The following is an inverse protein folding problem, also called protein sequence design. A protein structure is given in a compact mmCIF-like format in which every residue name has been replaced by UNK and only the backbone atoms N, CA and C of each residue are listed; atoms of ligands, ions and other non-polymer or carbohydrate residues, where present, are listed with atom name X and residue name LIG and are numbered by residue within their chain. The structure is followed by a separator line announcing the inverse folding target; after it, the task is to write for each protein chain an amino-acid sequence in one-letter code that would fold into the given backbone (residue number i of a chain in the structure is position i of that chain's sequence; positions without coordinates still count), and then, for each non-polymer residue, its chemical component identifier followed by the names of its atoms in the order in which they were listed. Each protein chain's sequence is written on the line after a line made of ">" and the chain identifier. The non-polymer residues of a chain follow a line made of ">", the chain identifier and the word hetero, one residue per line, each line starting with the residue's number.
data_IF_678924952099
#
_entry.id   IF_678924952099
#
_cell.length_a   1.000
_cell.length_b   1.000
_cell.length_c   1.000
_cell.angle_alpha   90.00
_cell.angle_beta   90.00
_cell.angle_gamma   90.00
#
_symmetry.space_group_name_H-M   'P 1'
#
loop_
_entity.id
_entity.type
_entity.pdbx_description
1 polymer ?
#
# COMPACT_ATOMS: atom_id res chain seq x y z
N UNK A 1 14.69 11.49 10.29
CA UNK A 1 13.12 11.88 10.67
C UNK A 1 12.99 9.85 9.93
N UNK A 2 12.29 9.76 9.46
CA UNK A 2 11.72 8.25 8.63
C UNK A 2 12.13 7.68 7.87
N UNK A 3 13.20 8.18 7.19
CA UNK A 3 14.66 7.48 6.23
C UNK A 3 15.41 6.90 7.02
N UNK A 4 16.36 7.91 8.03
CA UNK A 4 16.82 7.13 8.83
C UNK A 4 15.81 5.85 9.84
N UNK A 5 14.81 5.85 10.06
CA UNK A 5 14.41 4.83 11.16
C UNK A 5 14.26 3.24 9.25
N UNK A 6 13.55 4.04 8.63
CA UNK A 6 14.04 2.56 6.94
C UNK A 6 15.26 2.06 7.28
N UNK A 7 16.75 2.67 7.40
CA UNK A 7 17.81 2.25 7.11
C UNK A 7 18.38 1.14 8.42
N UNK A 8 17.62 1.88 9.47
CA UNK A 8 17.79 0.80 10.28
C UNK A 8 17.41 -0.28 10.67
N UNK A 9 15.70 -0.19 9.97
CA UNK A 9 14.91 -1.25 9.54
C UNK A 9 16.10 -2.67 8.72
N UNK A 10 15.97 -1.91 8.03
CA UNK A 10 17.05 -2.40 6.93
C UNK A 10 18.06 -3.09 7.26
N UNK A 11 19.29 -2.77 8.05
CA UNK A 11 20.13 -3.03 9.26
C UNK A 11 19.47 -4.39 9.97
N UNK A 12 18.44 -4.12 10.52
CA UNK A 12 18.09 -4.65 11.77
C UNK A 12 17.42 -6.20 11.09
N UNK A 13 17.37 -6.32 10.04
CA UNK A 13 16.79 -7.50 9.25
C UNK A 13 17.64 -7.87 8.55
N UNK A 14 18.83 -7.74 8.16
CA UNK A 14 20.01 -8.18 8.11
C UNK A 14 21.05 -8.82 9.50
N UNK A 15 20.72 -8.39 10.49
CA UNK A 15 21.05 -9.12 11.82
C UNK A 15 19.77 -10.06 11.93
N UNK A 16 19.10 -9.83 11.72
CA UNK A 16 17.60 -10.83 12.37
C UNK A 16 17.94 -12.04 11.57
N UNK A 17 18.25 -11.70 9.94
CA UNK A 17 18.48 -13.11 9.01
C UNK A 17 19.40 -13.80 9.05
N UNK A 18 20.67 -13.20 9.98
CA UNK A 18 21.85 -13.79 10.59
C UNK A 18 21.79 -14.75 11.40
N UNK A 19 20.73 -14.00 12.63
CA UNK A 19 20.39 -14.60 13.70
C UNK A 19 19.21 -16.02 13.26
N UNK A 20 18.77 -16.37 12.43
CA UNK A 20 17.67 -17.34 11.97
C UNK A 20 18.34 -18.11 11.07
N UNK A 21 19.56 -17.83 10.35
CA UNK A 21 20.53 -18.54 9.47
C UNK A 21 20.47 -19.88 9.84
N UNK A 22 21.10 -20.58 11.39
CA UNK A 22 21.27 -21.80 11.95
C UNK A 22 20.03 -22.46 12.21
N UNK A 23 18.64 -21.72 11.84
CA UNK A 23 17.84 -22.82 11.69
C UNK A 23 17.05 -22.46 10.88
N UNK A 24 17.95 -22.50 9.58
CA UNK A 24 16.90 -22.30 8.21
C UNK A 24 16.13 -21.16 8.09
N UNK A 25 16.28 -20.10 8.98
CA UNK A 25 15.09 -18.65 8.82
C UNK A 25 16.07 -17.70 8.18
N UNK A 26 14.98 -16.96 7.41
CA UNK A 26 15.25 -15.41 6.88
C UNK A 26 14.44 -14.69 7.44
N UNK A 27 14.99 -13.43 7.55
CA UNK A 27 13.83 -12.11 7.81
C UNK A 27 14.15 -11.18 6.36
N UNK A 28 12.69 -10.40 6.77
CA UNK A 28 12.65 -9.51 5.07
C UNK A 28 12.15 -8.98 5.83
N UNK A 29 12.18 -7.77 4.56
CA UNK A 29 11.21 -6.34 4.54
C UNK A 29 10.26 -6.65 3.13
N UNK A 30 9.08 -6.45 3.62
CA UNK A 30 8.24 -6.26 2.64
C UNK A 30 8.23 -4.65 2.56
N UNK A 31 8.52 -4.34 1.16
CA UNK A 31 8.02 -2.83 0.71
C UNK A 31 6.92 -2.36 0.22
N UNK A 32 5.83 -2.24 0.52
CA UNK A 32 4.03 -2.27 0.43
C UNK A 32 3.51 -1.17 -0.32
N UNK A 33 2.81 -1.38 -1.59
CA UNK A 33 2.03 -0.11 -1.98
C UNK A 33 1.58 0.98 -1.19
N UNK A 34 1.29 2.30 -1.48
CA UNK A 34 0.50 2.91 -0.89
C UNK A 34 -1.38 2.34 -0.71
N UNK A 35 -1.61 2.38 0.43
CA UNK A 35 -2.81 2.36 0.88
C UNK A 35 -3.38 2.89 1.83
N UNK A 36 -4.67 3.57 1.91
CA UNK A 36 -5.31 4.20 3.24
C UNK A 36 -5.19 3.53 4.61
N UNK A 37 -4.60 4.51 5.37
CA UNK A 37 -4.57 4.20 7.05
C UNK A 37 -4.38 5.52 7.72
N UNK A 38 -4.57 4.69 8.66
CA UNK A 38 -4.96 6.27 10.26
C UNK A 38 -3.63 6.98 9.64
N UNK A 39 -2.02 6.34 9.81
CA UNK A 39 -0.94 7.33 9.64
C UNK A 39 -1.14 7.91 8.45
N UNK A 40 -1.50 7.58 7.34
CA UNK A 40 -1.61 8.47 6.01
C UNK A 40 -2.03 8.69 5.63
N UNK A 41 -3.53 9.24 6.29
CA UNK A 41 -4.55 9.99 6.21
C UNK A 41 -3.92 11.40 6.67
N UNK A 42 -3.26 11.53 7.59
CA UNK A 42 -2.31 13.06 8.24
C UNK A 42 -1.69 13.41 8.00
N UNK A 43 -1.06 12.56 6.79
CA UNK A 43 0.24 12.72 6.14
C UNK A 43 0.20 13.89 5.25
N UNK A 44 0.13 15.35 4.94
CA UNK A 44 -0.26 16.09 3.75
C UNK A 44 0.40 15.75 2.54
N UNK A 45 -0.61 16.01 1.61
CA UNK A 45 -0.25 15.54 0.20
C UNK A 45 -0.72 13.78 -0.38
N UNK A 46 -0.04 12.95 0.85
CA UNK A 46 -0.38 11.62 0.47
C UNK A 46 -2.01 11.45 0.35
N UNK A 47 -3.05 11.94 0.19
CA UNK A 47 -4.31 11.50 0.29
C UNK A 47 -4.72 11.71 -1.15
N UNK A 48 -3.65 13.15 -1.98
CA UNK A 48 -4.01 13.54 -3.00
C UNK A 48 -3.60 12.51 -4.17
N UNK A 49 -2.07 12.24 -3.46
CA UNK A 49 -1.18 10.86 -4.35
C UNK A 49 -2.17 9.51 -4.40
N UNK A 50 -2.68 8.82 -3.37
CA UNK A 50 -3.79 7.92 -3.04
C UNK A 50 -5.22 8.21 -4.03
N UNK A 51 -6.09 8.77 -4.22
CA UNK A 51 -6.34 8.65 -5.01
C UNK A 51 -6.25 9.10 -6.30
N UNK A 52 -5.11 9.85 -6.97
CA UNK A 52 -4.89 9.46 -8.23
C UNK A 52 -4.25 8.08 -8.72
N UNK A 53 -3.30 7.78 -7.78
CA UNK A 53 -2.81 6.36 -7.81
C UNK A 53 -3.88 5.08 -7.61
N UNK A 54 -4.90 5.41 -7.30
CA UNK A 54 -5.80 4.40 -7.23
C UNK A 54 -6.70 4.49 -8.48
N UNK A 55 -7.09 5.46 -9.07
CA UNK A 55 -8.15 5.62 -10.26
C UNK A 55 -6.94 5.21 -11.59
N UNK A 56 -5.32 5.45 -11.40
CA UNK A 56 -4.25 5.05 -12.23
C UNK A 56 -4.95 3.83 -12.06
N UNK A 57 -4.76 2.55 -10.92
CA UNK A 57 -4.31 1.32 -11.08
C UNK A 57 -5.91 0.67 -11.19
N UNK A 58 -6.83 1.30 -11.16
CA UNK A 58 -7.74 0.78 -11.03
C UNK A 58 -8.50 0.88 -13.12
N UNK A 59 -7.97 1.46 -13.68
CA UNK A 59 -7.94 1.99 -15.12
C UNK A 59 -7.32 0.50 -15.77
N UNK A 60 -6.16 0.18 -15.08
CA UNK A 60 -5.00 -0.55 -15.61
C UNK A 60 -5.74 -2.12 -14.65
N UNK A 61 -6.19 -2.45 -13.87
CA UNK A 61 -6.95 -3.61 -13.40
C UNK A 61 -6.10 -4.24 -12.60
N UNK A 62 -5.31 -3.42 -11.93
CA UNK A 62 -3.81 -3.98 -11.16
C UNK A 62 -3.95 -3.53 -9.49
N UNK A 63 -5.73 -2.72 -8.83
CA UNK A 63 -5.49 -2.05 -7.34
C UNK A 63 -5.35 -3.36 -6.73
N UNK A 64 -5.30 -2.79 -5.78
CA UNK A 64 -4.86 -3.54 -4.88
C UNK A 64 -5.17 -2.96 -3.03
N UNK A 65 -6.13 -3.46 -1.85
CA UNK A 65 -5.87 -3.04 -0.56
C UNK A 65 -5.26 -3.79 -0.06
N UNK A 66 -5.45 -3.83 1.93
CA UNK A 66 -4.45 -4.59 2.88
C UNK A 66 -4.36 -5.65 2.05
N UNK A 67 -6.12 -6.36 1.95
CA UNK A 67 -5.97 -7.83 2.12
C UNK A 67 -5.54 -8.40 1.31
N UNK A 68 -5.32 -7.72 -0.21
CA UNK A 68 -4.80 -8.30 -1.44
C UNK A 68 -3.57 -8.16 -1.34
N UNK A 69 -3.28 -7.52 -0.85
CA UNK A 69 -1.60 -7.03 -0.87
C UNK A 69 -1.14 -8.15 0.01
N UNK A 70 -1.31 -8.55 1.15
CA UNK A 70 -1.40 -9.45 2.59
C UNK A 70 -1.25 -10.91 1.30
N UNK A 71 -2.40 -11.09 1.11
CA UNK A 71 -2.72 -12.40 -0.11
C UNK A 71 -1.61 -12.74 -1.19
N UNK A 72 -1.32 -11.50 -1.98
CA UNK A 72 -0.34 -12.15 -2.59
C UNK A 72 0.86 -12.13 -2.16
N UNK A 73 1.50 -11.31 -0.95
CA UNK A 73 2.56 -11.47 0.08
C UNK A 73 2.67 -12.93 -0.19
N UNK A 74 1.89 -13.67 0.56
CA UNK A 74 1.83 -15.06 1.00
C UNK A 74 1.98 -16.02 -0.24
N UNK A 75 1.22 -16.01 -1.10
CA UNK A 75 0.32 -17.15 -2.18
C UNK A 75 1.05 -16.76 -2.66
N UNK A 76 1.73 -15.65 -3.33
CA UNK A 76 2.67 -15.53 -4.64
C UNK A 76 4.48 -15.48 -4.18
N UNK A 77 4.81 -14.59 -3.29
CA UNK A 77 6.43 -14.61 -2.56
C UNK A 77 6.77 -15.53 -1.68
N UNK A 78 5.97 -15.15 -0.76
CA UNK A 78 6.72 -15.57 0.87
C UNK A 78 6.87 -17.15 0.96
N UNK A 79 5.74 -17.84 0.69
CA UNK A 79 5.40 -19.59 0.80
C UNK A 79 5.44 -20.01 -0.55
N UNK A 80 5.51 -19.32 -1.69
CA UNK A 80 4.49 -19.88 -3.27
C UNK A 80 6.37 -20.38 -4.12
N UNK A 81 7.34 -20.20 -3.40
CA UNK A 81 8.56 -20.94 -4.69
C UNK A 81 9.78 -21.04 -3.20
N UNK A 82 10.49 -22.10 -3.51
CA UNK A 82 11.86 -22.55 -3.08
C UNK A 82 12.37 -21.46 -2.71
N UNK A 83 12.81 -20.02 -3.60
CA UNK A 83 13.12 -18.83 -3.45
C UNK A 83 12.40 -17.86 -3.26
N UNK A 84 12.39 -16.80 -2.68
CA UNK A 84 11.68 -15.68 -1.81
C UNK A 84 12.17 -14.24 -2.47
N UNK A 85 11.60 -13.77 -3.78
CA UNK A 85 11.82 -13.06 -4.93
C UNK A 85 11.98 -11.46 -3.88
N UNK A 86 13.12 -10.64 -4.24
CA UNK A 86 13.58 -9.76 -3.73
C UNK A 86 14.43 -9.26 -4.35
N UNK A 87 14.59 -7.60 -4.25
CA UNK A 87 15.15 -6.68 -4.74
C UNK A 87 16.67 -6.94 -4.16
N UNK A 88 17.81 -6.28 -4.85
CA UNK A 88 19.45 -5.60 -4.42
C UNK A 88 19.63 -5.71 -3.43
N UNK A 89 18.57 -5.26 -2.44
CA UNK A 89 19.10 -4.99 -0.84
C UNK A 89 18.29 -5.79 0.13
N UNK A 90 17.51 -7.46 -0.87
CA UNK A 90 16.78 -8.04 -0.05
C UNK A 90 15.39 -8.01 0.53
N UNK A 91 14.42 -6.67 -0.15
CA UNK A 91 13.58 -6.52 0.61
C UNK A 91 12.36 -7.23 -1.06
N UNK A 92 11.25 -7.50 0.03
CA UNK A 92 10.00 -8.11 -1.03
C UNK A 92 9.35 -7.04 -1.73
N UNK A 93 8.89 -6.95 -2.73
CA UNK A 93 8.24 -5.62 -3.46
C UNK A 93 7.02 -5.58 -3.86
N UNK A 94 5.82 -5.51 -2.69
CA UNK A 94 5.12 -5.39 -2.43
C UNK A 94 4.29 -4.43 -3.25
N UNK A 95 5.11 -3.33 -3.81
CA UNK A 95 4.59 -2.34 -4.55
C UNK A 95 5.08 -2.46 -5.92
N UNK A 96 5.85 -3.38 -6.59
CA UNK A 96 5.92 -3.79 -7.69
C UNK A 96 5.29 -2.90 -8.90
N UNK A 97 3.90 -3.11 -8.71
CA UNK A 97 2.49 -2.91 -9.57
C UNK A 97 2.29 -1.09 -9.45
N UNK A 98 2.46 -0.23 -7.90
CA UNK A 98 2.93 1.00 -8.26
C UNK A 98 3.94 1.37 -8.73
N UNK A 99 4.36 0.46 -9.05
CA UNK A 99 6.39 1.52 -9.08
C UNK A 99 6.36 1.16 -10.76
N UNK A 100 5.88 0.42 -11.65
CA UNK A 100 5.50 0.30 -12.73
C UNK A 100 5.64 1.65 -13.61
N UNK A 101 6.64 1.76 -14.36
CA UNK A 101 6.62 3.43 -15.14
C UNK A 101 5.82 3.96 -15.82
N UNK A 102 4.80 3.07 -16.58
CA UNK A 102 3.49 3.49 -16.84
C UNK A 102 2.26 3.92 -15.85
N UNK A 103 2.39 3.55 -14.77
CA UNK A 103 1.72 3.70 -13.34
C UNK A 103 2.14 5.11 -13.02
N UNK A 104 3.89 4.95 -12.72
CA UNK A 104 3.95 6.29 -12.21
C UNK A 104 3.84 7.59 -13.19
N UNK A 105 4.01 7.27 -14.79
CA UNK A 105 4.17 8.11 -15.83
C UNK A 105 2.83 8.84 -15.76
N UNK A 106 1.80 8.04 -15.55
CA UNK A 106 0.20 8.41 -15.65
C UNK A 106 0.03 9.07 -14.52
N UNK A 107 0.55 8.70 -12.97
CA UNK A 107 0.26 9.79 -12.06
C UNK A 107 1.09 10.94 -11.92
N UNK A 108 2.11 11.04 -12.29
CA UNK A 108 3.16 11.92 -12.93
C UNK A 108 2.23 13.07 -13.20
N UNK A 109 1.72 12.95 -14.48
CA UNK A 109 0.95 13.33 -15.49
C UNK A 109 -0.74 14.07 -15.05
N UNK A 110 -0.92 13.34 -13.87
CA UNK A 110 -2.39 13.46 -13.44
C UNK A 110 -2.10 14.70 -12.37
N UNK A 111 -1.12 14.29 -12.12
CA UNK A 111 -0.70 15.25 -10.80
C UNK A 111 -0.17 16.61 -11.08
N UNK A 112 0.18 16.93 -12.04
CA UNK A 112 0.87 18.22 -12.79
C UNK A 112 -0.96 18.89 -13.58
N UNK A 113 -2.23 18.01 -14.03
CA UNK A 113 -3.16 18.21 -14.07
C UNK A 113 -4.07 18.85 -13.19
N UNK A 114 -4.03 18.41 -12.24
CA UNK A 114 -4.90 18.62 -10.72
C UNK A 114 -5.38 19.56 -10.67
N UNK A 115 -6.39 19.80 -10.32
CA UNK A 115 -7.05 21.26 -10.02
C UNK A 115 -8.08 20.87 -9.67
N UNK A 116 -8.95 21.70 -8.31
CA UNK A 116 -10.41 21.94 -7.87
C UNK A 116 -11.23 21.26 -8.19
N UNK A 117 -11.50 21.69 -9.81
CA UNK A 117 -12.72 21.23 -10.66
C UNK A 117 -12.42 20.14 -11.33
N UNK A 118 -11.11 19.61 -11.67
CA UNK A 118 -10.75 18.41 -12.43
C UNK A 118 -10.89 17.22 -11.27
N UNK A 119 -11.11 17.51 -9.94
CA UNK A 119 -10.01 16.26 -9.34
C UNK A 119 -10.99 15.32 -8.76
N UNK A 120 -12.26 14.79 -9.55
CA UNK A 120 -12.70 13.62 -9.44
C UNK A 120 -12.56 12.99 -10.47
N UNK A 121 -12.34 13.80 -12.09
CA UNK A 121 -12.15 13.50 -13.10
C UNK A 121 -10.64 12.52 -13.22
N UNK A 122 -9.62 13.09 -12.84
CA UNK A 122 -8.17 12.61 -12.43
C UNK A 122 -7.82 11.29 -11.17
N UNK A 123 -8.83 12.04 -10.03
CA UNK A 123 -8.37 11.27 -9.19
C UNK A 123 -9.68 10.84 -8.41
N UNK A 124 -9.45 8.96 -7.81
CA UNK A 124 -10.99 8.64 -7.64
C UNK A 124 -10.48 8.62 -5.52
N UNK A 125 -11.41 10.04 -5.60
CA UNK A 125 -11.78 10.58 -4.37
C UNK A 125 -12.71 9.49 -3.79
N UNK A 126 -13.92 8.86 -4.56
CA UNK A 126 -14.99 8.21 -3.87
C UNK A 126 -14.22 6.62 -2.95
N UNK A 127 -13.24 6.33 -4.16
CA UNK A 127 -12.80 5.04 -2.58
C UNK A 127 -11.99 5.28 -2.15
N UNK A 128 -11.11 6.70 -1.56
CA UNK A 128 -10.16 7.31 -0.83
C UNK A 128 -11.04 7.46 0.51
N UNK A 129 -12.41 8.13 0.10
CA UNK A 129 -13.35 8.03 1.33
C UNK A 129 -14.01 7.38 1.65
N UNK A 130 -14.38 6.17 0.75
CA UNK A 130 -14.86 4.90 1.58
C UNK A 130 -13.69 4.04 1.77
N UNK A 131 -12.41 3.51 1.50
CA UNK A 131 -11.53 3.22 2.66
C UNK A 131 -10.93 3.94 3.67
N UNK A 132 -11.55 4.93 4.14
CA UNK A 132 -10.87 5.85 5.00
C UNK A 132 -12.54 5.22 5.96
N UNK A 133 -13.45 5.86 5.44
CA UNK A 133 -14.71 5.68 6.66
C UNK A 133 -14.81 3.95 6.90
N UNK A 134 -14.09 3.21 6.40
CA UNK A 134 -14.46 1.89 6.59
C UNK A 134 -13.19 1.47 7.47
N UNK A 135 -12.24 2.31 7.65
CA UNK A 135 -11.32 1.70 8.47
C UNK A 135 -11.78 2.40 9.90
N UNK A 136 -12.80 3.31 9.72
CA UNK A 136 -13.50 3.65 11.39
C UNK A 136 -14.53 2.82 11.28
N UNK A 137 -14.63 2.17 10.68
CA UNK A 137 -16.24 1.63 10.53
C UNK A 137 -17.38 1.74 10.27
N UNK A 138 -17.58 2.36 9.17
CA UNK A 138 -18.03 3.55 8.57
C UNK A 138 -18.31 3.45 6.89
N UNK A 139 -19.70 3.19 6.16
CA UNK A 139 -19.49 3.05 5.06
C UNK A 139 -19.86 1.18 4.37
N UNK A 140 -20.18 0.90 5.32
CA UNK A 140 -20.80 -0.67 5.07
C UNK A 140 -21.76 -0.97 4.93
N UNK A 141 -22.31 -1.06 3.06
CA UNK A 141 -23.61 -0.99 2.99
C UNK A 141 -24.43 -2.19 3.63
N UNK A 142 -23.73 -3.73 4.53
CA UNK A 142 -24.73 -4.39 5.21
C UNK A 142 -24.70 -3.81 7.05
N UNK A 143 -24.31 -2.94 6.81
CA UNK A 143 -24.62 -2.38 8.42
C UNK A 143 -25.32 -1.63 8.79
N UNK A 144 -26.74 -1.53 9.28
CA UNK A 144 -27.64 -1.31 9.99
C UNK A 144 -27.09 0.58 10.85
N UNK A 145 -26.43 1.36 10.53
CA UNK A 145 -26.19 2.83 11.13
C UNK A 145 -27.27 3.65 11.80
N UNK A 146 -28.71 3.15 11.91
CA UNK A 146 -29.34 3.85 12.93
C UNK A 146 -30.03 2.75 13.83
N UNK A 147 -29.44 1.48 14.44
CA UNK A 147 -29.41 0.41 15.26
C UNK A 147 -27.97 1.14 16.34
N UNK A 148 -29.20 1.02 17.35
CA UNK A 148 -28.21 1.16 18.79
C UNK A 148 -27.04 0.15 19.12
N UNK A 149 -25.73 0.95 19.30
CA UNK A 149 -24.78 -0.32 19.95
C UNK A 149 -24.32 0.08 21.30
N UNK A 150 -24.27 -0.68 21.56
CA UNK A 150 -23.65 -0.71 23.25
C UNK A 150 -22.19 -0.09 23.60
N UNK A 151 -22.00 0.61 24.35
CA UNK A 151 -21.13 1.16 24.59
C UNK A 151 -19.74 0.48 25.67
#
# INVERSE_FOLDING_TARGET
>A
TIGKAKEHLEATAKLLSKKLAPLGGKAYISVNKAVVTRASAVIPVVPLYLAILFKVMKEKGIHEGCIEQMYRLFAEKLYARSEVPVDEEGRIRMDDWEMRPDVQAEVDRRWKLVKGENLRQLADLEQYTRDFLNLHGFGFPEIDYEKDVAV
#
